data_IF_939566161542
#
_entry.id   IF_939566161542
#
_cell.length_a   1.000
_cell.length_b   1.000
_cell.length_c   1.000
_cell.angle_alpha   90.00
_cell.angle_beta   90.00
_cell.angle_gamma   90.00
#
_symmetry.space_group_name_H-M   'P 1'
#
loop_
_entity.id
_entity.type
_entity.pdbx_description
1 polymer ?
#
# COMPACT_ATOMS: atom_id res chain seq x y z
N UNK A 1 2.40 37.44 25.77
CA UNK A 1 2.99 36.35 24.99
C UNK A 1 3.47 35.26 25.92
N UNK A 2 3.37 33.63 25.39
CA UNK A 2 3.37 32.93 26.47
C UNK A 2 4.31 31.64 25.31
N UNK A 3 5.92 31.40 26.41
CA UNK A 3 6.56 30.87 25.49
C UNK A 3 6.57 29.33 26.37
N UNK A 4 7.10 28.21 25.04
CA UNK A 4 7.11 27.03 25.06
C UNK A 4 8.37 26.29 24.17
N UNK A 5 8.97 25.39 24.27
CA UNK A 5 9.56 24.35 23.79
C UNK A 5 8.74 23.09 23.93
N UNK A 6 9.26 22.45 22.57
CA UNK A 6 8.63 20.78 22.33
C UNK A 6 9.92 20.34 23.43
N UNK A 7 10.10 18.75 23.79
CA UNK A 7 11.01 18.24 24.40
C UNK A 7 10.73 16.74 23.86
N UNK A 8 11.45 15.47 23.77
CA UNK A 8 11.30 14.06 24.25
C UNK A 8 12.20 13.84 24.55
N UNK A 9 11.76 12.79 25.49
CA UNK A 9 12.08 11.74 26.29
C UNK A 9 12.77 12.48 28.03
N UNK A 10 11.56 13.27 28.48
CA UNK A 10 11.85 13.77 29.67
C UNK A 10 13.19 14.34 29.49
N UNK A 11 13.09 15.76 28.45
CA UNK A 11 14.28 16.87 28.31
C UNK A 11 15.60 16.29 27.73
N UNK A 12 15.50 14.86 27.39
CA UNK A 12 16.76 13.96 26.77
C UNK A 12 16.57 14.90 25.12
N UNK A 13 15.59 15.09 24.73
CA UNK A 13 15.77 15.84 23.41
C UNK A 13 14.89 17.09 23.47
N UNK A 14 15.77 18.49 23.31
CA UNK A 14 14.74 19.45 23.21
C UNK A 14 15.00 19.59 21.83
N UNK A 15 13.94 20.83 21.00
CA UNK A 15 13.88 21.15 19.83
C UNK A 15 15.07 22.50 19.99
N UNK A 16 16.05 22.28 19.31
CA UNK A 16 16.64 23.62 18.68
C UNK A 16 15.74 24.74 18.02
N UNK A 17 15.68 25.79 18.23
CA UNK A 17 15.53 26.81 17.24
C UNK A 17 16.07 28.04 16.79
N UNK A 18 17.46 27.69 17.72
CA UNK A 18 18.77 29.00 17.81
C UNK A 18 18.54 29.34 15.99
N UNK A 19 18.69 28.75 15.11
CA UNK A 19 19.35 29.26 13.80
C UNK A 19 17.85 29.96 13.42
N UNK A 20 16.58 29.35 13.23
CA UNK A 20 15.22 29.81 12.85
C UNK A 20 15.44 31.40 13.94
N UNK A 21 15.34 31.26 15.01
CA UNK A 21 15.57 32.51 15.64
C UNK A 21 16.30 33.55 15.08
N UNK A 22 17.75 33.23 14.86
CA UNK A 22 19.12 34.06 14.24
C UNK A 22 18.38 34.46 12.55
N UNK A 23 17.71 33.62 11.93
CA UNK A 23 16.73 33.97 10.21
C UNK A 23 15.90 35.06 10.72
N UNK A 24 15.38 34.97 12.06
CA UNK A 24 14.17 36.05 11.83
C UNK A 24 12.91 35.15 11.62
N UNK A 25 12.79 33.65 12.02
CA UNK A 25 12.04 32.87 11.97
C UNK A 25 10.22 33.31 13.16
N UNK A 26 9.50 32.91 12.75
CA UNK A 26 8.49 33.68 13.12
C UNK A 26 7.84 33.02 14.59
N UNK A 27 8.49 31.73 14.67
CA UNK A 27 7.49 30.74 15.86
C UNK A 27 8.57 31.16 17.18
N UNK A 28 10.01 31.90 17.10
CA UNK A 28 11.16 32.27 17.95
C UNK A 28 11.24 33.58 17.68
N UNK A 29 11.41 34.39 19.46
CA UNK A 29 11.94 36.07 19.53
C UNK A 29 13.20 36.08 19.25
N UNK A 30 13.50 36.70 18.43
CA UNK A 30 14.74 37.62 18.30
C UNK A 30 15.68 37.93 19.33
N UNK A 31 14.60 38.14 20.39
CA UNK A 31 14.90 38.84 21.75
C UNK A 31 15.84 37.66 22.60
N UNK A 32 15.94 36.59 22.46
CA UNK A 32 16.25 35.40 23.23
C UNK A 32 17.62 35.42 22.91
N UNK A 33 18.38 34.78 23.87
CA UNK A 33 20.23 34.97 23.82
C UNK A 33 20.06 33.23 22.34
N UNK A 34 21.27 33.89 22.13
CA UNK A 34 21.93 33.12 20.63
C UNK A 34 22.19 31.75 21.18
N UNK A 35 21.96 31.28 22.36
CA UNK A 35 22.57 29.46 22.52
C UNK A 35 21.44 29.24 23.03
N UNK A 36 19.73 29.96 23.10
CA UNK A 36 18.70 29.82 23.64
C UNK A 36 17.51 30.03 23.40
N UNK A 37 16.72 29.40 22.36
CA UNK A 37 15.47 29.67 21.53
C UNK A 37 14.50 29.71 22.22
N UNK A 38 13.65 29.50 22.31
CA UNK A 38 11.69 29.28 22.86
C UNK A 38 10.83 29.55 21.63
N UNK A 39 9.51 28.98 21.54
CA UNK A 39 8.74 29.01 21.19
C UNK A 39 7.42 30.55 21.52
N UNK A 40 7.61 31.73 20.83
CA UNK A 40 6.58 32.50 21.93
C UNK A 40 5.62 32.06 20.79
N UNK A 41 3.72 32.62 21.43
CA UNK A 41 2.47 32.77 21.17
C UNK A 41 1.66 33.66 21.79
N UNK A 42 1.03 34.40 21.16
CA UNK A 42 0.05 35.44 21.90
C UNK A 42 -1.40 34.25 21.90
N UNK A 43 -1.47 33.86 23.53
CA UNK A 43 -2.77 33.29 23.83
C UNK A 43 -4.26 33.44 23.64
N UNK A 44 -5.16 33.26 22.89
CA UNK A 44 -6.38 33.61 22.72
C UNK A 44 -6.95 32.77 22.89
N UNK A 45 -8.62 32.98 23.25
CA UNK A 45 -9.33 32.02 23.37
C UNK A 45 -9.39 30.74 21.92
N UNK A 46 -9.43 29.63 22.27
CA UNK A 46 -9.60 28.99 21.27
C UNK A 46 -8.45 28.60 20.42
N UNK A 47 -7.36 28.68 20.53
CA UNK A 47 -5.69 28.80 20.34
C UNK A 47 -5.30 27.49 20.05
N UNK A 48 -5.12 27.13 18.71
CA UNK A 48 -4.08 25.90 18.58
C UNK A 48 -2.92 26.31 17.86
N UNK A 49 -2.18 25.38 17.72
CA UNK A 49 -0.44 25.85 17.05
C UNK A 49 -0.37 24.15 16.14
N UNK A 50 0.10 24.49 15.45
CA UNK A 50 0.37 23.29 14.11
C UNK A 50 1.97 23.61 14.18
N UNK A 51 3.12 22.47 14.64
CA UNK A 51 4.52 22.99 14.81
C UNK A 51 5.09 21.91 14.59
N UNK A 52 5.83 22.29 13.45
CA UNK A 52 6.89 21.03 13.59
C UNK A 52 8.36 21.44 14.51
N UNK A 53 8.36 20.15 14.99
CA UNK A 53 9.78 19.85 16.03
C UNK A 53 11.16 20.53 15.45
N UNK A 54 11.72 21.61 16.37
CA UNK A 54 13.01 21.85 15.31
C UNK A 54 13.18 22.79 14.22
N UNK A 55 11.97 23.68 14.02
CA UNK A 55 11.27 24.01 13.04
C UNK A 55 10.57 25.42 13.41
N UNK A 56 10.86 26.93 12.81
CA UNK A 56 9.66 27.76 12.39
C UNK A 56 8.71 27.61 11.54
N UNK A 57 9.17 26.61 10.62
CA UNK A 57 7.87 26.71 9.49
C UNK A 57 7.17 25.88 9.89
N UNK A 58 5.71 26.34 9.37
CA UNK A 58 4.46 25.79 9.83
C UNK A 58 4.48 24.10 9.64
N UNK A 59 4.00 23.28 10.15
CA UNK A 59 3.88 21.88 9.77
C UNK A 59 2.23 21.87 9.32
N UNK A 60 2.32 22.11 7.69
CA UNK A 60 1.27 21.80 6.78
C UNK A 60 0.97 20.56 6.95
N UNK A 61 -0.14 20.38 7.28
CA UNK A 61 -0.61 18.42 6.80
C UNK A 61 -1.64 18.47 5.21
N UNK A 62 -1.07 17.87 4.78
CA UNK A 62 -1.62 17.39 3.16
C UNK A 62 -0.90 16.11 2.61
N UNK A 63 -1.55 15.54 1.08
CA UNK A 63 -0.46 14.86 0.46
C UNK A 63 1.13 15.20 0.31
N UNK A 64 1.66 14.16 0.59
CA UNK A 64 3.36 14.61 0.74
C UNK A 64 3.85 13.69 -0.40
N UNK A 65 2.68 12.68 -1.48
CA UNK A 65 3.12 11.66 -2.29
C UNK A 65 3.09 12.34 -3.78
N UNK A 66 4.10 12.54 -4.52
CA UNK A 66 4.28 13.17 -5.98
C UNK A 66 3.10 12.77 -7.26
N UNK A 67 2.68 11.40 -6.84
CA UNK A 67 2.33 10.83 -7.25
C UNK A 67 0.92 10.39 -7.47
N UNK A 68 0.17 11.17 -5.95
CA UNK A 68 -1.42 11.33 -5.63
C UNK A 68 -1.59 12.64 -6.87
N UNK A 69 -2.87 12.17 -6.87
CA UNK A 69 -3.72 13.05 -7.46
C UNK A 69 -3.61 14.77 -6.70
N UNK A 70 -3.84 14.52 -5.87
CA UNK A 70 -4.43 15.46 -4.52
C UNK A 70 -2.73 15.60 -4.02
N UNK A 71 -1.70 15.56 -4.55
CA UNK A 71 -0.48 16.06 -4.07
C UNK A 71 -0.59 17.63 -3.66
N UNK A 72 -0.28 17.99 -2.68
CA UNK A 72 0.28 19.25 -2.07
C UNK A 72 1.83 19.80 -1.82
N UNK A 73 2.30 20.54 -3.04
CA UNK A 73 3.64 20.42 -2.57
C UNK A 73 3.80 21.67 -1.59
N UNK A 74 3.11 21.82 -1.01
CA UNK A 74 2.93 22.76 0.20
C UNK A 74 2.74 22.10 1.72
N UNK A 75 2.44 20.72 1.59
CA UNK A 75 2.70 19.95 2.82
C UNK A 75 4.25 19.22 3.14
N UNK A 76 4.23 19.32 4.38
CA UNK A 76 5.58 19.45 5.35
C UNK A 76 5.39 17.60 6.44
N UNK A 77 4.10 17.32 6.31
CA UNK A 77 3.62 16.39 6.93
C UNK A 77 2.71 15.32 5.86
N UNK A 78 2.65 13.94 5.70
CA UNK A 78 1.59 13.44 5.61
C UNK A 78 0.39 13.09 6.18
N UNK A 79 -0.66 13.42 5.86
CA UNK A 79 -1.62 13.35 6.88
C UNK A 79 -2.30 12.17 6.28
N UNK A 80 -2.44 11.10 5.41
CA UNK A 80 -2.58 9.99 4.92
C UNK A 80 -3.79 10.46 4.06
N UNK A 81 -3.85 11.52 3.35
CA UNK A 81 -4.85 11.83 2.29
C UNK A 81 -5.03 11.83 0.86
N UNK A 82 -3.37 11.14 0.49
CA UNK A 82 -3.04 10.79 -0.76
C UNK A 82 -4.07 9.83 -1.12
N UNK A 83 -4.44 10.31 -2.45
CA UNK A 83 -5.12 9.73 -3.01
C UNK A 83 -4.29 8.97 -4.58
N UNK A 84 -3.94 7.79 -4.50
CA UNK A 84 -3.79 7.03 -6.18
C UNK A 84 -4.70 6.90 -6.82
N UNK A 85 -4.77 7.24 -8.48
CA UNK A 85 -6.43 6.77 -8.81
C UNK A 85 -5.99 4.95 -8.76
N UNK A 86 -6.93 4.04 -8.35
CA UNK A 86 -7.08 3.04 -9.13
C UNK A 86 -7.23 2.49 -10.45
N UNK A 87 -6.75 2.15 -10.80
CA UNK A 87 -6.09 1.28 -11.92
C UNK A 87 -6.69 0.24 -12.35
N UNK A 88 -7.36 -0.67 -13.44
CA UNK A 88 -8.29 -1.42 -13.76
C UNK A 88 -7.10 -2.36 -13.82
N UNK A 89 -6.54 -3.30 -12.65
CA UNK A 89 -5.01 -4.45 -12.89
C UNK A 89 -6.54 -5.39 -12.50
N UNK A 90 -6.06 -6.52 -13.43
CA UNK A 90 -6.59 -7.92 -13.44
C UNK A 90 -5.54 -9.31 -14.03
N UNK A 91 -6.24 -10.29 -13.40
CA UNK A 91 -5.28 -11.58 -13.37
C UNK A 91 -5.23 -11.61 -15.04
N UNK A 92 -3.96 -11.77 -15.17
CA UNK A 92 -4.11 -12.54 -16.89
C UNK A 92 -3.47 -13.59 -17.28
N UNK A 93 -3.22 -14.27 -16.44
CA UNK A 93 -2.48 -15.93 -16.77
C UNK A 93 -2.61 -16.12 -14.62
N UNK A 94 -2.98 -17.62 -14.59
CA UNK A 94 -2.92 -18.56 -13.55
C UNK A 94 -2.68 -19.84 -13.87
N UNK A 95 -1.53 -20.29 -13.11
CA UNK A 95 -1.03 -21.92 -13.07
C UNK A 95 -1.25 -22.89 -11.81
N UNK A 96 -1.58 -23.28 -11.71
CA UNK A 96 -1.41 -24.62 -11.05
C UNK A 96 -1.21 -25.87 -11.57
N UNK A 97 0.55 -25.66 -11.74
CA UNK A 97 1.42 -26.94 -11.59
C UNK A 97 1.53 -28.38 -11.12
N UNK A 98 2.19 -29.32 -11.62
CA UNK A 98 2.95 -30.70 -10.97
C UNK A 98 3.57 -29.68 -9.76
N UNK A 99 3.29 -30.36 -8.57
CA UNK A 99 4.08 -30.03 -6.98
C UNK A 99 3.89 -28.40 -6.58
N UNK A 100 4.74 -27.83 -7.04
CA UNK A 100 5.09 -26.21 -6.66
C UNK A 100 5.03 -25.29 -7.93
N UNK A 101 4.73 -25.94 -9.13
CA UNK A 101 4.62 -25.15 -10.45
C UNK A 101 3.51 -24.09 -10.06
N UNK A 102 3.37 -23.15 -9.23
CA UNK A 102 2.14 -22.81 -9.18
C UNK A 102 2.63 -20.98 -9.36
N UNK A 103 1.73 -20.27 -9.68
CA UNK A 103 1.48 -18.37 -10.02
C UNK A 103 0.43 -18.34 -10.39
N UNK A 104 0.30 -17.11 -10.31
CA UNK A 104 -0.88 -16.15 -10.73
C UNK A 104 0.13 -14.59 -11.26
N UNK A 105 -0.07 -14.09 -12.39
CA UNK A 105 0.20 -13.20 -13.25
C UNK A 105 -1.14 -12.00 -13.34
N UNK A 106 -0.63 -10.60 -12.87
CA UNK A 106 -1.41 -9.14 -12.58
C UNK A 106 -0.88 -8.07 -13.60
N UNK A 107 -1.82 -8.21 -14.80
CA UNK A 107 -1.32 -6.99 -15.91
C UNK A 107 -1.56 -5.63 -15.66
N UNK A 108 -1.18 -4.95 -15.95
CA UNK A 108 -1.82 -3.20 -15.86
C UNK A 108 -1.61 -3.44 -17.71
N UNK A 109 -2.85 -2.90 -17.90
CA UNK A 109 -3.12 -2.59 -19.41
C UNK A 109 -2.71 -0.71 -19.47
N UNK A 110 -2.57 -0.23 -18.63
CA UNK A 110 -1.92 1.10 -18.90
C UNK A 110 -0.67 1.46 -19.54
N UNK A 111 -0.79 3.07 -20.04
CA UNK A 111 0.75 3.62 -20.19
C UNK A 111 1.50 3.52 -19.23
N UNK A 112 1.33 3.92 -18.11
CA UNK A 112 1.79 4.41 -16.88
C UNK A 112 2.31 3.21 -15.90
N UNK A 113 3.37 3.43 -15.18
CA UNK A 113 3.62 2.35 -13.99
C UNK A 113 2.60 2.66 -12.59
N UNK A 114 2.00 1.06 -12.28
CA UNK A 114 1.08 1.25 -11.12
C UNK A 114 1.83 1.03 -9.93
N UNK A 115 2.04 2.34 -8.76
CA UNK A 115 2.51 1.71 -7.55
C UNK A 115 1.38 0.74 -7.02
N UNK A 116 2.11 -0.59 -6.35
CA UNK A 116 1.29 -1.76 -5.50
C UNK A 116 0.56 -1.70 -4.09
N UNK A 117 1.25 -0.78 -3.56
CA UNK A 117 0.90 -0.29 -2.44
C UNK A 117 -0.38 -0.33 -2.04
N UNK A 118 -1.00 0.12 -2.44
CA UNK A 118 -2.08 0.12 -2.72
C UNK A 118 -3.68 -0.95 -2.62
N UNK A 119 -2.55 -2.46 -3.33
CA UNK A 119 -3.62 -3.21 -3.71
C UNK A 119 -3.01 -4.31 -2.93
N UNK A 120 -4.09 -5.46 -3.22
CA UNK A 120 -3.77 -6.85 -2.18
C UNK A 120 -4.07 -7.64 -2.97
N UNK A 121 -3.64 -9.07 -2.46
CA UNK A 121 -4.33 -10.30 -3.13
C UNK A 121 -5.24 -11.63 -2.72
N UNK A 122 -5.85 -10.43 -1.17
CA UNK A 122 -6.44 -11.35 -0.58
C UNK A 122 -7.40 -13.07 -0.77
N UNK A 123 -7.37 -13.92 -0.10
CA UNK A 123 -7.76 -15.23 -0.28
C UNK A 123 -8.79 -16.23 0.36
N UNK A 124 -9.01 -16.87 0.34
CA UNK A 124 -9.93 -18.24 1.27
C UNK A 124 -8.81 -19.43 1.06
N UNK A 125 -8.87 -20.44 1.90
CA UNK A 125 -8.63 -21.82 1.48
C UNK A 125 -9.06 -23.00 1.08
N UNK A 126 -9.48 -22.91 0.64
CA UNK A 126 -10.94 -24.28 -0.59
C UNK A 126 -12.09 -23.72 0.29
N UNK A 127 -12.73 -23.97 1.60
CA UNK A 127 -14.29 -23.15 1.69
C UNK A 127 -13.97 -22.00 2.89
N UNK A 128 -14.55 -21.08 2.65
CA UNK A 128 -14.54 -19.54 3.23
C UNK A 128 -14.87 -19.83 4.78
N UNK A 129 -14.61 -19.93 6.18
CA UNK A 129 -15.24 -19.60 7.45
C UNK A 129 -16.46 -19.02 7.36
N UNK A 130 -16.33 -17.74 6.65
CA UNK A 130 -17.81 -17.17 6.31
C UNK A 130 -17.73 -16.97 4.75
N UNK A 131 -19.13 -17.68 4.13
CA UNK A 131 -19.03 -17.06 3.06
C UNK A 131 -19.27 -15.70 2.76
N UNK A 132 -18.56 -15.26 1.29
CA UNK A 132 -17.80 -13.64 0.53
C UNK A 132 -17.64 -12.98 1.77
N UNK A 133 -16.63 -13.46 2.74
CA UNK A 133 -15.39 -12.89 3.14
C UNK A 133 -14.19 -13.62 2.79
N UNK A 134 -12.65 -13.15 3.30
CA UNK A 134 -11.52 -13.31 3.17
C UNK A 134 -11.43 -14.03 4.38
N UNK A 135 -10.23 -14.97 4.50
CA UNK A 135 -9.41 -15.63 5.46
C UNK A 135 -8.27 -14.75 5.61
N UNK A 136 -7.26 -14.59 4.38
CA UNK A 136 -6.43 -14.04 4.44
C UNK A 136 -5.98 -12.79 4.11
N UNK A 137 -5.49 -11.65 4.67
CA UNK A 137 -4.76 -10.70 3.97
C UNK A 137 -3.59 -10.62 3.21
N UNK A 138 -3.28 -10.46 2.19
CA UNK A 138 -1.69 -10.33 1.53
C UNK A 138 -1.82 -9.37 0.48
N UNK A 139 -0.61 -8.67 1.20
CA UNK A 139 -0.20 -7.83 0.23
C UNK A 139 1.30 -7.90 -0.42
N UNK A 140 1.15 -7.09 -1.65
CA UNK A 140 2.30 -7.12 -2.54
C UNK A 140 3.64 -6.98 -1.65
N UNK A 141 4.97 -6.88 -2.15
CA UNK A 141 6.37 -6.90 -1.35
C UNK A 141 6.18 -5.37 -1.59
N UNK A 142 7.18 -4.69 -0.20
CA UNK A 142 6.91 -2.72 0.17
C UNK A 142 7.71 -2.28 -1.70
N UNK A 143 7.34 -1.27 -2.13
CA UNK A 143 7.98 -0.95 -3.19
C UNK A 143 7.59 -1.33 -4.77
N UNK A 144 6.64 -2.55 -4.52
CA UNK A 144 6.17 -3.27 -5.89
C UNK A 144 5.44 -2.45 -6.80
N UNK A 145 5.63 -2.38 -8.14
CA UNK A 145 5.41 -1.88 -8.93
C UNK A 145 5.03 -2.16 -10.17
N UNK A 146 4.27 -2.20 -10.74
CA UNK A 146 4.16 -2.99 -12.44
C UNK A 146 4.21 -1.67 -13.87
N UNK A 147 4.74 -1.90 -14.43
CA UNK A 147 5.64 -1.27 -15.48
C UNK A 147 4.14 -0.96 -16.75
N UNK A 148 4.38 0.18 -17.50
CA UNK A 148 3.47 -0.15 -18.63
C UNK A 148 3.48 -0.85 -19.50
N UNK A 149 1.79 -1.65 -19.42
CA UNK A 149 1.67 -2.61 -20.57
C UNK A 149 2.41 -3.92 -19.76
N UNK A 150 2.86 -3.69 -18.63
CA UNK A 150 3.95 -4.90 -17.91
C UNK A 150 2.67 -5.61 -17.26
N UNK A 151 3.55 -7.49 -16.76
CA UNK A 151 3.23 -7.55 -15.39
C UNK A 151 3.54 -7.91 -14.29
N UNK A 152 2.95 -8.53 -13.37
CA UNK A 152 3.51 -9.05 -11.92
C UNK A 152 3.46 -10.15 -11.73
N UNK A 153 4.14 -11.07 -11.38
CA UNK A 153 4.19 -12.03 -11.26
C UNK A 153 4.55 -12.68 -10.01
N UNK A 154 3.24 -13.23 -9.25
CA UNK A 154 3.50 -14.41 -7.95
C UNK A 154 3.25 -15.57 -7.87
N UNK A 155 4.95 -16.39 -7.98
CA UNK A 155 5.22 -17.59 -7.72
C UNK A 155 5.53 -18.35 -6.40
N UNK A 156 5.08 -19.83 -6.54
CA UNK A 156 5.62 -20.60 -5.12
C UNK A 156 7.11 -20.42 -5.10
N UNK A 157 7.29 -20.38 -4.25
CA UNK A 157 9.02 -19.96 -3.52
C UNK A 157 9.88 -21.35 -3.45
N UNK A 158 9.12 -22.48 -4.26
CA UNK A 158 9.60 -23.76 -4.07
C UNK A 158 8.89 -24.38 -5.70
N UNK A 159 8.67 -23.09 -7.06
CA UNK A 159 8.79 -23.52 -7.99
C UNK A 159 9.74 -24.02 -8.78
N UNK A 160 9.67 -24.27 -10.07
CA UNK A 160 11.14 -24.82 -10.89
C UNK A 160 11.57 -23.50 -11.30
N UNK A 161 12.91 -23.25 -11.22
CA UNK A 161 13.49 -22.17 -11.57
C UNK A 161 13.17 -21.33 -12.32
N UNK A 162 12.89 -21.95 -13.54
CA UNK A 162 12.16 -21.35 -14.67
C UNK A 162 11.45 -20.34 -14.56
N UNK A 163 10.16 -21.07 -13.53
CA UNK A 163 9.60 -19.94 -12.99
C UNK A 163 9.60 -18.89 -12.01
N UNK A 164 10.56 -19.35 -11.40
CA UNK A 164 11.63 -18.43 -10.10
C UNK A 164 12.27 -17.15 -11.03
N UNK A 165 12.44 -17.75 -12.16
CA UNK A 165 13.15 -16.16 -12.74
C UNK A 165 12.55 -15.75 -13.35
N UNK A 166 11.01 -15.75 -13.62
CA UNK A 166 10.05 -14.65 -14.23
C UNK A 166 9.25 -14.50 -12.66
N UNK A 167 9.16 -14.78 -11.66
CA UNK A 167 8.60 -14.35 -10.53
C UNK A 167 9.16 -12.88 -10.23
N UNK A 168 8.63 -11.69 -9.73
CA UNK A 168 8.50 -10.57 -9.45
C UNK A 168 8.21 -11.09 -7.42
N UNK A 169 7.99 -11.45 -7.37
CA UNK A 169 7.45 -12.25 -5.94
C UNK A 169 7.16 -13.69 -5.67
N UNK A 170 7.63 -13.87 -4.20
CA UNK A 170 7.42 -15.36 -3.83
C UNK A 170 6.36 -15.23 -2.81
N UNK A 171 5.49 -16.42 -2.37
CA UNK A 171 4.27 -16.76 -1.87
C UNK A 171 3.89 -18.21 -1.91
N UNK A 172 4.09 -18.68 -0.49
CA UNK A 172 4.11 -20.03 -0.57
C UNK A 172 2.67 -20.80 -0.80
N UNK A 173 1.47 -19.76 -0.08
CA UNK A 173 0.29 -20.46 0.09
C UNK A 173 -0.36 -20.32 -1.28
N UNK A 174 -0.37 -20.53 -2.52
CA UNK A 174 -1.05 -20.39 -3.63
C UNK A 174 -1.80 -21.82 -3.83
N UNK A 175 -2.94 -21.95 -4.21
CA UNK A 175 -4.10 -22.62 -4.60
C UNK A 175 -3.80 -24.21 -5.27
N UNK A 176 -3.93 -25.02 -4.62
CA UNK A 176 -3.95 -26.34 -5.55
C UNK A 176 -5.27 -26.33 -5.97
N UNK A 177 -5.85 -25.78 -6.53
CA UNK A 177 -7.32 -25.69 -7.30
C UNK A 177 -8.57 -24.87 -7.29
N UNK A 178 -8.62 -25.16 -5.65
CA UNK A 178 -9.92 -24.68 -5.25
C UNK A 178 -9.69 -23.71 -4.24
N UNK A 179 -8.79 -22.69 -3.82
CA UNK A 179 -8.90 -21.48 -3.17
C UNK A 179 -9.10 -20.23 -4.30
N UNK A 180 -9.86 -19.49 -3.45
CA UNK A 180 -10.46 -18.14 -4.23
C UNK A 180 -9.65 -16.82 -3.69
N UNK A 181 -8.93 -16.62 -4.69
CA UNK A 181 -8.06 -15.13 -4.56
C UNK A 181 -9.19 -14.17 -5.54
N UNK A 182 -9.11 -12.59 -5.05
CA UNK A 182 -9.39 -11.58 -5.45
C UNK A 182 -8.32 -10.86 -5.19
N UNK A 183 -8.46 -9.73 -6.46
CA UNK A 183 -7.15 -8.72 -6.78
C UNK A 183 -7.96 -7.12 -6.27
N UNK A 184 -7.84 -6.69 -5.56
CA UNK A 184 -8.28 -5.69 -4.18
C UNK A 184 -7.91 -4.76 -4.06
N UNK A 185 -8.26 -3.27 -4.10
CA UNK A 185 -7.91 -1.95 -4.45
C UNK A 185 -8.36 -1.54 -2.79
N UNK A 186 -7.14 -1.10 -2.13
CA UNK A 186 -7.80 -0.36 -0.33
C UNK A 186 -7.19 -1.20 0.91
N UNK A 187 -7.97 -0.80 2.05
CA UNK A 187 -7.08 -1.77 2.71
C UNK A 187 -8.19 -2.75 3.38
N UNK A 188 -7.74 -3.91 4.55
CA UNK A 188 -8.15 -4.83 4.77
C UNK A 188 -9.57 -4.49 5.10
N UNK A 189 -9.89 -3.64 5.80
CA UNK A 189 -11.28 -3.03 6.95
C UNK A 189 -11.72 -2.19 5.99
N UNK A 190 -11.51 -1.48 4.44
CA UNK A 190 -11.74 -1.02 3.36
C UNK A 190 -11.63 -1.56 1.91
N UNK A 191 -12.27 -1.90 0.90
CA UNK A 191 -11.68 -2.15 -0.06
C UNK A 191 -12.38 -2.46 -1.11
N UNK A 192 -12.19 -2.21 -2.48
CA UNK A 192 -12.69 -2.74 -3.80
C UNK A 192 -12.36 -3.99 -4.36
N UNK A 193 -12.93 -4.69 -4.80
CA UNK A 193 -12.76 -6.07 -5.34
C UNK A 193 -12.63 -5.56 -7.06
N UNK A 194 -11.11 -5.94 -7.32
CA UNK A 194 -10.63 -5.69 -8.75
C UNK A 194 -11.43 -6.48 -9.76
N UNK A 195 -10.88 -7.56 -9.63
CA UNK A 195 -10.70 -9.19 -9.74
C UNK A 195 -10.70 -10.37 -9.46
N UNK A 196 -10.91 -11.36 -10.16
CA UNK A 196 -11.44 -13.06 -9.36
C UNK A 196 -10.74 -13.94 -9.95
N UNK A 197 -9.74 -14.95 -9.21
CA UNK A 197 -9.46 -15.96 -9.06
C UNK A 197 -10.91 -17.34 -8.37
N UNK A 198 -11.49 -17.60 -8.64
CA UNK A 198 -12.45 -18.24 -8.06
C UNK A 198 -13.56 -17.18 -7.44
N UNK A 199 -13.87 -17.82 -5.85
CA UNK A 199 -14.58 -17.00 -5.56
C UNK A 199 -14.19 -17.08 -4.14
N UNK A 200 -15.10 -16.64 -3.09
CA UNK A 200 -15.35 -16.35 -1.56
C UNK A 200 -16.68 -17.12 -0.85
N UNK A 201 -17.05 -17.71 -1.84
CA UNK A 201 -18.68 -17.97 -1.35
C UNK A 201 -18.87 -19.56 -1.00
N UNK A 202 -18.09 -20.25 -1.62
CA UNK A 202 -18.27 -21.33 -1.14
C UNK A 202 -16.63 -22.20 -1.67
N UNK A 203 -17.17 -23.78 -1.40
CA UNK A 203 -15.99 -24.61 -1.64
C UNK A 203 -16.26 -25.47 -3.17
N UNK A 204 -15.83 -25.01 -4.08
CA UNK A 204 -15.66 -25.47 -5.44
C UNK A 204 -15.44 -27.07 -5.56
N UNK A 205 -14.66 -27.76 -4.55
CA UNK A 205 -13.94 -28.87 -4.51
C UNK A 205 -12.88 -29.52 -5.04
N UNK A 206 -12.57 -29.93 -5.94
CA UNK A 206 -11.38 -30.20 -6.44
C UNK A 206 -10.29 -28.83 -7.29
N UNK A 207 -11.63 -28.04 -7.85
CA UNK A 207 -11.36 -26.84 -8.43
C UNK A 207 -12.57 -25.88 -9.00
N UNK A 208 -12.26 -24.87 -9.69
CA UNK A 208 -13.34 -24.47 -9.88
C UNK A 208 -13.40 -24.82 -11.68
N UNK A 209 -15.34 -24.23 -11.90
CA UNK A 209 -15.48 -24.27 -13.35
C UNK A 209 -15.22 -23.06 -14.09
N UNK A 210 -14.21 -23.04 -15.38
CA UNK A 210 -13.90 -21.71 -16.13
C UNK A 210 -14.34 -22.14 -17.38
N UNK A 211 -15.06 -21.44 -18.17
CA UNK A 211 -15.57 -21.54 -19.59
C UNK A 211 -16.24 -22.62 -19.58
N UNK A 212 -16.89 -23.46 -18.86
CA UNK A 212 -17.51 -24.73 -19.48
C UNK A 212 -16.27 -25.54 -19.53
N UNK A 213 -15.30 -25.48 -18.70
CA UNK A 213 -14.38 -26.73 -18.33
C UNK A 213 -14.23 -27.26 -16.99
N UNK A 214 -15.02 -28.29 -16.13
CA UNK A 214 -15.02 -28.51 -14.85
C UNK A 214 -13.37 -28.79 -14.34
N UNK A 215 -13.39 -28.55 -13.00
CA UNK A 215 -12.30 -28.24 -12.30
C UNK A 215 -11.20 -27.33 -13.02
N UNK A 216 -10.99 -26.47 -14.30
CA UNK A 216 -10.14 -25.76 -15.03
C UNK A 216 -9.28 -25.34 -14.29
N UNK A 217 -9.23 -24.95 -12.94
CA UNK A 217 -8.39 -24.33 -12.36
C UNK A 217 -7.37 -25.29 -11.38
N UNK A 218 -7.59 -26.73 -11.55
CA UNK A 218 -6.53 -27.46 -11.14
C UNK A 218 -5.60 -28.38 -12.66
N UNK A 219 -4.38 -28.33 -12.12
CA UNK A 219 -3.23 -29.26 -12.88
C UNK A 219 -3.37 -28.88 -14.09
N UNK A 220 -3.72 -27.20 -14.25
CA UNK A 220 -3.84 -26.35 -15.31
C UNK A 220 -2.90 -25.52 -15.56
N UNK A 221 -3.03 -24.62 -16.54
CA UNK A 221 -2.80 -23.10 -16.96
C UNK A 221 -3.71 -22.02 -17.86
N UNK A 222 -4.53 -21.40 -16.85
CA UNK A 222 -5.08 -20.40 -17.77
C UNK A 222 -4.83 -19.05 -17.70
N UNK A 223 -4.95 -18.38 -19.64
CA UNK A 223 -5.15 -17.31 -20.24
C UNK A 223 -6.17 -16.61 -20.25
N UNK A 224 -6.00 -15.35 -19.80
CA UNK A 224 -7.28 -14.58 -20.02
C UNK A 224 -7.41 -14.11 -21.31
N UNK A 225 -7.81 -14.15 -22.43
CA UNK A 225 -7.93 -13.47 -23.53
C UNK A 225 -8.49 -12.32 -23.86
N UNK A 226 -7.86 -11.50 -24.42
CA UNK A 226 -7.90 -10.07 -25.10
C UNK A 226 -9.06 -10.33 -25.58
N UNK A 227 -10.19 -9.52 -25.41
CA UNK A 227 -11.40 -9.26 -26.43
C UNK A 227 -11.08 -8.27 -27.44
#
# INVERSE_FOLDING_TARGET
PFEYKYAVDSWAGQEDLVDDMLAGGTCAPVTDYATYANRQVTVVAGLTTSDTYGSCDPCVLGCTDPTSLNYDPSATTDDGSCFVPMVDLFFSEYAEGTSNNKYFEIYNPTANTVDLSHYAYPNVSNAPTTPGVHEYWNTFAAGAVIGPNDVYVVAHGSADPTILAQADETFNYLSNGDDGFALVYGIETSYTIMDWLGDWDGDPGAGWDVAGVTEATKDHTLVRKCD
#
